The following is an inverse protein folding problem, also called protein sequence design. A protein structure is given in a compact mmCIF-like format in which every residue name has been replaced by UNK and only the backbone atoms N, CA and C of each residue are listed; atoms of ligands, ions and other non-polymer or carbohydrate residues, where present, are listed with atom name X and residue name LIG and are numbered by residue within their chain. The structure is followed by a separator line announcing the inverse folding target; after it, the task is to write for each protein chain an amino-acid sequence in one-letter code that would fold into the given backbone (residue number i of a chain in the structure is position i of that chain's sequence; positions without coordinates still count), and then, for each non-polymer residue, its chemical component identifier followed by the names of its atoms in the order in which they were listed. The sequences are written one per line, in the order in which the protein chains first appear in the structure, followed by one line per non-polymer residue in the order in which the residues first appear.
data_IF_584936351736
#
_entry.id   IF_584936351736
#
_cell.length_a   1.000
_cell.length_b   1.000
_cell.length_c   1.000
_cell.angle_alpha   90.00
_cell.angle_beta   90.00
_cell.angle_gamma   90.00
#
_symmetry.space_group_name_H-M   'P 1'
#
loop_
_entity.id
_entity.type
_entity.pdbx_description
1 polymer ?
#
# COMPACT_ATOMS: atom_id res chain seq x y z
N UNK A 1 18.17 12.08 -7.73
CA UNK A 1 18.14 10.76 -7.97
C UNK A 1 17.17 10.12 -7.03
N UNK A 2 16.09 9.73 -6.48
CA UNK A 2 15.25 9.18 -5.88
C UNK A 2 15.50 8.29 -4.92
N UNK A 3 16.00 8.00 -3.94
CA UNK A 3 16.59 7.15 -3.20
C UNK A 3 15.49 6.03 -2.38
N UNK A 4 15.25 5.21 -2.40
CA UNK A 4 14.43 4.44 -1.06
C UNK A 4 15.13 4.10 -0.19
N UNK A 5 14.57 4.99 1.11
CA UNK A 5 14.95 4.84 2.40
C UNK A 5 15.43 3.24 2.68
N UNK A 6 16.14 2.43 2.88
CA UNK A 6 16.81 1.01 3.00
C UNK A 6 16.03 0.25 4.19
N UNK A 7 15.76 1.77 5.03
CA UNK A 7 15.47 1.37 6.23
C UNK A 7 13.52 1.17 6.18
N UNK A 8 12.95 2.04 5.89
CA UNK A 8 11.79 2.23 5.09
C UNK A 8 11.05 1.00 4.75
N UNK A 9 12.00 0.40 3.88
CA UNK A 9 11.60 -0.80 3.27
C UNK A 9 11.51 -2.23 3.76
N UNK A 10 12.50 -1.71 4.97
CA UNK A 10 13.35 -3.05 5.42
C UNK A 10 11.87 -3.40 6.49
N UNK A 11 11.51 -2.59 6.98
CA UNK A 11 10.83 -2.04 8.41
C UNK A 11 9.09 -2.64 8.00
N UNK A 12 9.21 -2.49 6.89
CA UNK A 12 7.81 -3.16 6.14
C UNK A 12 8.04 -4.47 5.99
N UNK A 13 8.71 -4.73 5.71
CA UNK A 13 9.21 -6.49 5.00
C UNK A 13 9.32 -7.30 6.63
N UNK A 14 10.26 -6.48 7.75
CA UNK A 14 10.05 -6.75 9.06
C UNK A 14 8.03 -7.37 9.23
N UNK A 15 7.00 -6.41 8.61
CA UNK A 15 5.81 -6.65 9.30
C UNK A 15 4.73 -7.93 8.37
N UNK A 16 4.99 -7.46 7.09
CA UNK A 16 4.33 -8.08 5.87
C UNK A 16 5.46 -8.83 5.55
N UNK A 17 4.93 -9.79 4.03
CA UNK A 17 5.80 -10.00 3.57
C UNK A 17 5.61 -9.34 2.20
N UNK A 18 6.43 -8.56 1.90
CA UNK A 18 6.64 -7.80 0.71
C UNK A 18 7.68 -8.76 -0.76
N UNK A 19 6.89 -9.30 -1.41
CA UNK A 19 7.39 -9.61 -2.55
C UNK A 19 7.30 -8.88 -3.80
N UNK A 20 6.94 -7.65 -3.95
CA UNK A 20 7.39 -6.48 -4.83
C UNK A 20 6.99 -5.55 -4.71
N UNK A 21 7.68 -4.46 -5.31
CA UNK A 21 7.75 -2.96 -5.14
C UNK A 21 7.52 -2.51 -6.21
N UNK A 22 7.12 -1.13 -6.20
CA UNK A 22 6.34 -0.56 -7.48
C UNK A 22 6.98 1.05 -7.19
N UNK A 23 7.94 1.10 -8.19
CA UNK A 23 8.73 2.80 -7.71
C UNK A 23 8.35 3.27 -8.87
N UNK A 24 8.14 4.88 -9.04
CA UNK A 24 8.61 6.02 -10.18
C UNK A 24 9.82 5.97 -11.20
N UNK A 25 10.19 6.23 -12.66
CA UNK A 25 11.12 6.78 -13.28
C UNK A 25 11.96 7.14 -12.70
N UNK A 26 12.47 7.56 -11.59
CA UNK A 26 12.96 8.57 -10.65
C UNK A 26 14.00 7.60 -10.31
N UNK A 27 13.40 6.13 -9.15
CA UNK A 27 13.81 5.46 -8.52
C UNK A 27 14.83 3.82 -9.59
N UNK A 28 14.71 4.05 -10.55
CA UNK A 28 16.40 2.94 -11.15
C UNK A 28 17.43 3.37 -10.85
N UNK A 29 17.92 2.65 -9.58
CA UNK A 29 19.46 2.81 -9.74
C UNK A 29 20.13 1.07 -9.14
N UNK A 30 20.80 1.24 -9.25
CA UNK A 30 21.96 0.07 -8.57
C UNK A 30 21.74 -0.32 -6.94
N UNK A 31 21.80 0.55 -6.54
CA UNK A 31 21.69 0.68 -4.87
C UNK A 31 19.94 0.86 -4.32
N UNK A 32 18.86 1.09 -5.43
CA UNK A 32 17.83 1.07 -4.65
C UNK A 32 17.65 -0.78 -5.22
N UNK A 33 17.84 -1.37 -6.59
CA UNK A 33 17.67 -2.75 -6.83
C UNK A 33 18.40 -3.76 -5.82
N UNK A 34 19.13 -3.22 -5.09
CA UNK A 34 19.83 -4.46 -4.27
C UNK A 34 19.43 -4.23 -3.05
N UNK A 35 18.64 -3.03 -2.15
CA UNK A 35 18.16 -2.59 -1.41
C UNK A 35 16.68 -3.45 -1.22
N UNK A 36 16.21 -3.09 -2.48
CA UNK A 36 14.95 -4.40 -2.62
C UNK A 36 14.93 -5.72 -2.48
N UNK A 37 16.32 -6.01 -3.16
CA UNK A 37 16.32 -7.86 -3.10
C UNK A 37 17.16 -8.26 -2.03
N UNK A 38 17.54 -7.65 -1.39
CA UNK A 38 18.38 -7.83 0.33
C UNK A 38 16.57 -8.53 0.89
N UNK A 39 15.86 -8.16 0.83
CA UNK A 39 14.31 -8.29 1.48
C UNK A 39 13.88 -9.09 0.75
N UNK A 40 14.22 -10.22 0.01
CA UNK A 40 13.70 -10.67 -1.20
C UNK A 40 12.32 -10.36 -2.05
N UNK A 41 12.44 -8.53 -2.36
CA UNK A 41 11.30 -8.28 -3.48
C UNK A 41 11.88 -8.21 -4.75
N UNK A 42 10.92 -8.10 -5.63
CA UNK A 42 11.68 -7.33 -6.98
C UNK A 42 10.88 -5.75 -6.99
N UNK A 43 12.24 -5.45 -7.90
CA UNK A 43 11.74 -3.60 -7.91
C UNK A 43 11.02 -3.69 -9.78
N UNK A 44 9.84 -2.88 -9.74
CA UNK A 44 9.49 -2.58 -10.68
C UNK A 44 9.37 -1.35 -10.86
N UNK A 45 10.32 -0.78 -11.96
CA UNK A 45 10.70 0.99 -11.76
C UNK A 45 11.14 0.57 -13.25
N UNK A 46 10.21 1.38 -14.10
CA UNK A 46 9.92 1.76 -15.18
C UNK A 46 11.79 3.03 -15.81
N UNK A 47 12.32 2.37 -16.28
CA UNK A 47 13.55 2.84 -17.30
C UNK A 47 13.43 4.29 -18.18
N UNK A 48 14.14 5.49 -17.81
CA UNK A 48 14.22 6.86 -18.84
C UNK A 48 14.66 5.99 -20.61
N UNK A 49 14.10 6.19 -21.07
CA UNK A 49 14.79 6.11 -22.53
C UNK A 49 15.99 6.42 -22.76
N UNK A 50 16.12 7.17 -22.13
CA UNK A 50 18.09 7.61 -22.63
C UNK A 50 18.87 6.83 -21.36
N UNK A 51 18.57 5.45 -20.85
CA UNK A 51 19.31 4.83 -20.34
C UNK A 51 19.83 3.53 -20.74
N UNK A 52 20.63 3.59 -20.48
CA UNK A 52 22.01 2.63 -20.79
C UNK A 52 21.98 1.32 -19.55
N UNK A 53 21.68 -0.31 -20.22
CA UNK A 53 21.84 -1.62 -19.00
C UNK A 53 22.80 -1.51 -18.78
N UNK A 54 24.32 -0.55 -19.39
CA UNK A 54 25.62 -1.11 -18.67
C UNK A 54 26.27 -0.86 -17.50
N UNK A 55 25.33 -1.32 -16.46
CA UNK A 55 25.92 -0.75 -15.03
C UNK A 55 26.18 -2.12 -14.60
N UNK A 56 25.71 -3.45 -15.03
CA UNK A 56 26.16 -4.85 -14.51
C UNK A 56 25.15 -4.68 -13.28
N UNK A 57 25.07 -6.13 -13.08
CA UNK A 57 24.09 -6.91 -11.72
C UNK A 57 22.81 -6.96 -12.01
N UNK A 58 22.29 -6.74 -10.82
CA UNK A 58 19.97 -6.99 -11.01
C UNK A 58 20.13 -5.56 -11.81
N UNK A 59 20.66 -4.36 -11.80
CA UNK A 59 20.32 -3.53 -12.87
C UNK A 59 20.11 -3.46 -14.08
N UNK A 60 21.14 -4.47 -14.72
CA UNK A 60 21.41 -4.70 -15.98
C UNK A 60 20.47 -5.89 -16.26
N UNK A 61 19.94 -6.45 -15.61
CA UNK A 61 18.99 -7.96 -15.56
C UNK A 61 17.66 -7.11 -15.56
N UNK A 62 17.61 -6.26 -14.94
CA UNK A 62 15.82 -5.19 -14.49
C UNK A 62 16.03 -4.57 -15.78
N UNK A 63 16.88 -3.97 -16.51
CA UNK A 63 16.82 -3.01 -17.96
C UNK A 63 16.66 -3.85 -18.67
N UNK A 64 17.17 -5.46 -19.19
CA UNK A 64 17.05 -6.34 -19.94
C UNK A 64 15.54 -6.82 -20.07
N UNK A 65 15.19 -7.24 -18.81
CA UNK A 65 13.68 -7.53 -18.33
C UNK A 65 12.48 -6.50 -18.82
N UNK A 66 13.04 -4.99 -18.24
CA UNK A 66 12.21 -3.96 -19.19
C UNK A 66 11.75 -3.90 -20.60
N UNK A 67 12.68 -4.12 -21.02
CA UNK A 67 12.81 -3.71 -22.38
C UNK A 67 12.64 -5.11 -23.36
N UNK A 68 12.36 -6.22 -22.97
CA UNK A 68 12.58 -7.75 -23.66
C UNK A 68 11.17 -8.40 -23.09
N UNK A 69 10.50 -7.87 -21.97
CA UNK A 69 9.50 -8.56 -21.46
C UNK A 69 8.05 -7.33 -20.90
N UNK A 70 8.34 -6.22 -21.75
CA UNK A 70 7.53 -4.93 -21.45
C UNK A 70 5.93 -5.37 -21.14
N UNK A 71 5.67 -6.17 -21.74
CA UNK A 71 3.52 -6.47 -21.29
C UNK A 71 4.22 -6.85 -19.66
N UNK A 72 4.65 -7.99 -19.45
CA UNK A 72 4.63 -8.56 -18.40
C UNK A 72 5.18 -7.65 -17.07
N UNK A 73 6.19 -6.60 -17.33
CA UNK A 73 6.59 -5.67 -16.59
C UNK A 73 5.85 -4.82 -16.66
N UNK A 74 4.57 -4.63 -16.95
CA UNK A 74 4.09 -3.36 -16.77
C UNK A 74 2.57 -3.76 -16.30
N UNK A 75 2.08 -5.05 -16.56
CA UNK A 75 0.93 -5.97 -15.40
C UNK A 75 1.93 -5.90 -14.26
N UNK A 76 2.99 -5.91 -13.65
CA UNK A 76 3.16 -5.42 -12.39
C UNK A 76 3.08 -4.12 -11.93
N UNK A 77 3.67 -3.52 -12.86
CA UNK A 77 4.06 -2.38 -12.41
C UNK A 77 2.65 -0.79 -12.49
N UNK A 78 1.49 -1.45 -13.13
CA UNK A 78 0.24 -0.86 -13.24
C UNK A 78 -0.34 -0.94 -12.36
N UNK A 79 -0.07 -1.83 -10.91
CA UNK A 79 -0.22 -2.16 -9.70
C UNK A 79 -0.18 -0.61 -9.21
N UNK A 80 1.05 -0.05 -9.32
CA UNK A 80 1.36 1.61 -8.58
C UNK A 80 -0.21 2.45 -8.78
N UNK A 81 -1.17 2.23 -9.82
CA UNK A 81 -2.26 2.90 -10.10
C UNK A 81 -3.74 2.57 -9.48
N UNK A 82 -3.28 2.01 -8.48
CA UNK A 82 -4.65 1.07 -7.17
C UNK A 82 -3.99 2.10 -6.44
N UNK A 83 -2.98 2.53 -6.07
CA UNK A 83 -2.39 3.28 -4.94
C UNK A 83 -2.80 5.07 -5.10
N UNK A 84 -2.63 5.29 -6.52
CA UNK A 84 -3.06 6.37 -6.83
C UNK A 84 -4.46 6.54 -6.31
N UNK A 85 -5.30 5.67 -7.39
CA UNK A 85 -6.60 5.86 -7.18
C UNK A 85 -7.45 5.78 -5.85
N UNK A 86 -6.51 4.75 -4.86
CA UNK A 86 -6.80 5.16 -3.63
C UNK A 86 -6.93 6.50 -2.81
N UNK A 87 -5.15 6.61 -2.76
CA UNK A 87 -5.35 8.21 -2.32
C UNK A 87 -6.30 9.40 -2.78
N UNK A 88 -6.57 9.27 -4.48
CA UNK A 88 -7.56 10.45 -5.04
C UNK A 88 -8.90 10.00 -4.00
N UNK A 89 -9.60 8.62 -4.13
CA UNK A 89 -11.09 7.92 -3.80
C UNK A 89 -10.73 9.05 -1.79
N UNK A 90 -9.92 8.53 -1.41
CA UNK A 90 -9.24 9.25 0.23
C UNK A 90 -9.99 10.50 -0.16
N UNK A 91 -8.96 11.22 -0.64
CA UNK A 91 -8.71 12.88 -0.82
C UNK A 91 -10.09 13.41 -1.12
N UNK A 92 -10.90 13.01 -1.89
CA UNK A 92 -12.26 13.45 -2.35
C UNK A 92 -13.52 12.78 -1.52
N UNK A 93 -13.28 11.76 -0.82
CA UNK A 93 -14.32 11.61 0.17
C UNK A 93 -14.06 12.18 1.64
N UNK A 94 -12.81 12.23 1.91
CA UNK A 94 -12.57 13.07 3.99
C UNK A 94 -11.52 14.29 3.48
N UNK A 95 -11.73 14.64 1.72
CA UNK A 95 -10.52 16.27 1.82
C UNK A 95 -9.09 16.01 2.13
N UNK A 96 -8.29 16.74 0.94
CA UNK A 96 -6.85 16.43 0.72
C UNK A 96 -5.85 17.47 1.96
N UNK A 97 -6.47 17.96 3.03
CA UNK A 97 -6.06 18.65 3.80
C UNK A 97 -6.06 17.85 5.29
N UNK A 98 -5.17 17.60 6.31
CA UNK A 98 -4.79 17.74 7.16
C UNK A 98 -5.21 18.91 8.60
N UNK A 99 -5.73 19.00 9.31
CA UNK A 99 -5.86 19.93 10.71
C UNK A 99 -5.95 19.91 11.32
N UNK A 100 -5.11 18.20 12.04
CA UNK A 100 -4.28 18.70 13.40
C UNK A 100 -2.95 19.07 13.03
N UNK A 101 -3.17 19.43 14.13
CA UNK A 101 -1.33 20.79 14.49
C UNK A 101 0.08 19.55 14.81
N UNK A 102 -0.45 18.35 15.69
CA UNK A 102 0.73 17.53 16.63
C UNK A 102 1.04 16.68 15.21
N UNK A 103 2.29 16.36 15.15
CA UNK A 103 2.45 15.10 14.10
C UNK A 103 2.23 14.27 14.52
N UNK A 104 2.10 13.47 15.35
CA UNK A 104 1.12 12.22 16.27
C UNK A 104 -0.40 12.46 15.77
N UNK A 105 -0.97 13.63 15.64
CA UNK A 105 -2.17 14.05 15.48
C UNK A 105 -2.56 13.93 14.26
N UNK A 106 -1.49 14.30 13.20
CA UNK A 106 -2.05 14.52 12.12
C UNK A 106 -1.89 12.67 11.32
N UNK A 107 -0.34 11.89 11.74
CA UNK A 107 -0.92 10.60 11.22
C UNK A 107 -1.90 10.04 11.90
N UNK A 108 -2.50 9.95 13.14
CA UNK A 108 -3.70 9.57 13.40
C UNK A 108 -5.13 9.85 12.71
N UNK A 109 -4.82 11.19 11.71
CA UNK A 109 -5.81 11.61 11.07
C UNK A 109 -5.88 10.81 10.11
N UNK A 110 -4.44 11.11 9.03
CA UNK A 110 -4.56 10.17 7.64
C UNK A 110 -4.95 9.03 7.70
N UNK A 111 -4.48 8.08 8.74
CA UNK A 111 -4.94 6.84 9.18
C UNK A 111 -6.18 6.67 9.34
N UNK A 112 -6.73 7.46 10.12
CA UNK A 112 -8.48 7.28 10.43
C UNK A 112 -8.91 7.58 9.09
N UNK A 113 -8.90 8.18 8.45
CA UNK A 113 -9.30 8.23 7.02
C UNK A 113 -9.43 7.14 5.93
N UNK A 114 -8.08 6.35 6.38
CA UNK A 114 -7.94 5.25 5.06
C UNK A 114 -9.07 4.03 5.55
N UNK A 115 -8.64 4.34 7.53
CA UNK A 115 -9.73 3.02 8.27
C UNK A 115 -11.32 3.59 7.23
N UNK A 116 -11.74 4.70 7.66
CA UNK A 116 -13.42 4.99 7.29
C UNK A 116 -13.18 4.71 5.89
N UNK A 117 -12.17 5.36 5.21
CA UNK A 117 -12.42 4.40 3.47
C UNK A 117 -12.47 3.17 3.60
N UNK A 118 -11.82 2.35 4.06
CA UNK A 118 -12.07 0.66 4.10
C UNK A 118 -13.07 0.18 4.22
N UNK A 119 -13.85 0.60 5.57
CA UNK A 119 -14.79 0.54 5.95
C UNK A 119 -16.26 0.72 4.88
N UNK A 120 -16.14 2.00 4.02
CA UNK A 120 -16.81 2.26 3.34
C UNK A 120 -16.67 1.27 2.09
N UNK A 121 -15.65 0.87 1.76
CA UNK A 121 -15.35 0.03 0.44
C UNK A 121 -16.12 -1.80 0.99
N UNK A 122 -15.81 -1.95 1.81
CA UNK A 122 -16.45 -3.20 2.65
C UNK A 122 -17.96 -2.90 2.37
N UNK A 123 -18.48 -1.89 3.27
CA UNK A 123 -20.03 -1.61 3.39
C UNK A 123 -20.64 -1.69 1.86
N UNK A 124 -19.62 -1.27 1.22
CA UNK A 124 -20.38 -1.36 -0.40
C UNK A 124 -20.70 -2.67 -0.74
N UNK A 125 -19.14 -3.47 -0.56
CA UNK A 125 -18.58 -5.13 -1.26
C UNK A 125 -20.15 -5.58 -0.90
N UNK A 126 -20.22 -5.43 0.66
CA UNK A 126 -21.39 -5.89 1.56
C UNK A 126 -23.07 -5.44 0.32
N UNK A 127 -23.11 -4.47 0.13
CA UNK A 127 -24.76 -4.24 0.53
C UNK A 127 -24.92 -3.90 -1.33
N UNK A 128 -23.99 -3.52 -2.07
CA UNK A 128 -24.12 -3.39 -3.86
C UNK A 128 -23.74 -4.52 -4.83
N UNK A 129 -22.72 -5.55 -3.97
CA UNK A 129 -22.00 -6.75 -4.96
C UNK A 129 -22.59 -7.92 -4.18
N UNK A 130 -22.92 -7.83 -3.22
CA UNK A 130 -23.95 -9.31 -2.18
C UNK A 130 -22.64 -9.92 -1.91
N UNK A 131 -21.42 -9.19 -1.35
CA UNK A 131 -20.01 -10.28 -0.79
C UNK A 131 -20.64 -10.69 0.64
N UNK A 132 -20.46 -12.02 0.88
CA UNK A 132 -20.95 -12.45 2.29
C UNK A 132 -20.00 -11.87 3.08
N UNK A 133 -20.59 -11.98 4.40
CA UNK A 133 -20.00 -10.91 5.52
C UNK A 133 -18.61 -11.86 6.29
N UNK A 134 -19.55 -12.98 6.21
CA UNK A 134 -18.32 -14.18 6.89
C UNK A 134 -17.39 -14.94 5.86
N UNK A 135 -17.23 -14.13 4.41
CA UNK A 135 -16.03 -14.54 3.79
C UNK A 135 -14.88 -14.04 4.11
N UNK A 136 -15.26 -12.36 4.53
CA UNK A 136 -14.26 -11.84 4.98
C UNK A 136 -14.08 -11.48 6.70
N UNK A 137 -14.37 -12.66 7.38
CA UNK A 137 -14.45 -12.93 8.73
C UNK A 137 -14.99 -11.78 9.83
N UNK A 138 -16.14 -11.25 8.95
CA UNK A 138 -17.12 -10.23 10.03
C UNK A 138 -18.11 -11.59 10.37
N UNK A 139 -18.97 -11.53 11.31
CA UNK A 139 -19.98 -11.66 12.33
C UNK A 139 -21.48 -12.50 11.55
N UNK A 140 -21.62 -13.33 10.85
CA UNK A 140 -23.31 -13.38 10.62
C UNK A 140 -24.34 -12.74 10.78
N UNK A 141 -25.69 -12.37 10.34
CA UNK A 141 -26.51 -12.61 10.91
C UNK A 141 -27.27 -13.08 11.96
N UNK A 142 -27.14 -13.60 13.10
CA UNK A 142 -27.03 -14.04 14.24
C UNK A 142 -25.81 -15.15 14.91
N UNK A 143 -24.35 -14.56 14.40
CA UNK A 143 -23.57 -14.82 15.56
C UNK A 143 -23.76 -13.71 16.67
N UNK A 144 -23.14 -14.69 18.27
CA UNK A 144 -23.04 -13.80 19.13
C UNK A 144 -21.73 -12.73 18.74
N UNK A 145 -21.94 -11.63 18.85
CA UNK A 145 -20.77 -10.60 18.39
C UNK A 145 -19.41 -11.25 19.51
N UNK A 146 -18.41 -11.73 18.89
CA UNK A 146 -17.29 -12.66 19.66
C UNK A 146 -16.40 -11.41 19.92
N UNK A 147 -16.30 -10.52 21.25
CA UNK A 147 -15.65 -9.73 22.30
C UNK A 147 -15.76 -8.57 21.92
N UNK A 148 -16.57 -7.76 22.59
CA UNK A 148 -16.22 -6.33 22.58
C UNK A 148 -15.13 -5.54 22.65
N UNK A 149 -13.92 -5.25 21.85
CA UNK A 149 -12.81 -4.78 21.99
C UNK A 149 -12.72 -3.72 22.68
N UNK A 150 -12.31 -3.76 23.89
CA UNK A 150 -12.19 -2.61 25.22
C UNK A 150 -10.79 -1.80 24.86
N UNK A 151 -11.20 -0.63 24.66
CA UNK A 151 -10.31 0.11 24.97
C UNK A 151 -9.80 0.11 25.98
N UNK A 152 -8.62 0.01 26.62
CA UNK A 152 -8.16 0.60 28.13
C UNK A 152 -8.73 2.38 27.98
N UNK A 153 -9.34 2.72 29.07
CA UNK A 153 -9.63 4.47 29.16
C UNK A 153 -11.13 4.39 28.75
N UNK A 154 -11.82 4.25 27.89
CA UNK A 154 -13.02 4.36 27.36
C UNK A 154 -13.80 3.73 28.08
N UNK A 155 -14.40 4.81 29.26
CA UNK A 155 -16.03 4.89 30.13
C UNK A 155 -17.06 4.27 29.08
N UNK A 156 -17.74 3.20 29.39
CA UNK A 156 -18.99 2.47 29.25
C UNK A 156 -19.90 3.46 29.16
N UNK A 157 -20.68 4.05 27.90
CA UNK A 157 -21.54 4.93 27.84
C UNK A 157 -22.83 3.72 27.58
N UNK A 158 -23.54 3.65 28.62
CA UNK A 158 -24.74 2.77 29.07
C UNK A 158 -25.61 3.29 27.54
N UNK A 159 -26.63 2.57 27.11
CA UNK A 159 -27.55 3.11 26.70
C UNK A 159 -28.88 3.42 27.58
N UNK A 160 -29.51 4.41 27.34
CA UNK A 160 -30.39 4.92 28.45
C UNK A 160 -31.74 3.96 27.51
#
# INVERSE_FOLDING_TARGET
MGNLKASTVSWHAGQFPVRQVTADKAYPSAANFAAVDAIGATLYAPFKNNTTGAVGGLYEKAFHYFNLHREEFLQHYHRRSMVESTFSMVKRKFGDSVKAKTETAMKNEVLAKFVCHNICCVVSAIYERGLDPTAIGLPGAGDEPRAVIRFPGVKSIRPT
#
